data_IF_696661338717
#
_entry.id   IF_696661338717
#
_cell.length_a   1.000
_cell.length_b   1.000
_cell.length_c   1.000
_cell.angle_alpha   90.00
_cell.angle_beta   90.00
_cell.angle_gamma   90.00
#
_symmetry.space_group_name_H-M   'P 1'
#
loop_
_entity.id
_entity.type
_entity.pdbx_description
1 polymer ?
#
# COMPACT_ATOMS: atom_id res chain seq x y z
N UNK A 1 -17.26 7.69 -0.91
CA UNK A 1 -18.50 6.56 -0.98
C UNK A 1 -17.94 5.83 0.32
N UNK A 2 -18.80 4.83 1.08
CA UNK A 2 -18.67 4.62 2.28
C UNK A 2 -19.02 3.02 1.82
N UNK A 3 -17.79 2.13 1.66
CA UNK A 3 -17.64 1.21 1.21
C UNK A 3 -18.32 -0.24 2.51
N UNK A 4 -19.07 0.29 3.06
CA UNK A 4 -20.23 -0.74 3.95
C UNK A 4 -21.17 -0.34 3.47
N UNK A 5 -21.80 1.40 4.54
CA UNK A 5 -23.10 1.68 4.17
C UNK A 5 -23.75 2.04 3.11
N UNK A 6 -22.72 2.42 2.10
CA UNK A 6 -23.11 2.07 0.43
C UNK A 6 -22.50 1.35 -0.24
N UNK A 7 -22.35 0.07 0.17
CA UNK A 7 -22.06 -0.85 -0.81
C UNK A 7 -22.93 -1.34 -2.10
N UNK A 8 -24.20 -1.19 -2.07
CA UNK A 8 -25.35 -1.09 -2.88
C UNK A 8 -24.69 -0.46 -4.11
N UNK A 9 -24.64 0.22 -4.27
CA UNK A 9 -23.98 1.48 -5.55
C UNK A 9 -22.33 0.64 -5.88
N UNK A 10 -21.86 -0.18 -4.88
CA UNK A 10 -20.27 -0.38 -5.24
C UNK A 10 -20.73 -1.87 -6.30
N UNK A 11 -19.62 -2.41 -7.03
CA UNK A 11 -19.85 -3.37 -7.79
C UNK A 11 -18.23 -3.91 -7.47
N UNK A 12 -18.24 -5.27 -7.25
CA UNK A 12 -16.28 -5.47 -7.95
C UNK A 12 -16.61 -6.93 -9.19
N UNK A 13 -17.49 -6.89 -9.78
CA UNK A 13 -18.07 -7.25 -10.91
C UNK A 13 -16.87 -6.99 -12.14
N UNK A 14 -16.17 -8.12 -13.10
CA UNK A 14 -15.22 -7.98 -13.77
C UNK A 14 -15.96 -8.68 -14.97
N UNK A 15 -15.55 -8.75 -16.32
CA UNK A 15 -15.39 -9.17 -17.71
C UNK A 15 -14.32 -9.46 -17.87
N UNK A 16 -14.39 -10.57 -18.11
CA UNK A 16 -12.71 -10.68 -18.80
C UNK A 16 -13.34 -11.44 -20.06
N UNK A 17 -12.09 -11.06 -21.61
CA UNK A 17 -12.28 -11.18 -22.63
C UNK A 17 -12.21 -9.78 -23.31
N UNK A 18 -12.69 -9.90 -24.95
CA UNK A 18 -12.75 -8.78 -25.63
C UNK A 18 -13.88 -7.83 -25.42
N UNK A 19 -12.94 -6.83 -25.28
CA UNK A 19 -14.30 -5.20 -25.18
C UNK A 19 -15.21 -5.35 -26.25
N UNK A 20 -16.26 -4.98 -26.38
CA UNK A 20 -17.11 -4.72 -27.71
C UNK A 20 -17.08 -3.61 -28.22
N UNK A 21 -17.42 -3.14 -29.43
CA UNK A 21 -17.12 -2.34 -30.11
C UNK A 21 -18.49 -1.10 -29.73
N UNK A 22 -18.35 0.03 -29.01
CA UNK A 22 -19.62 0.58 -28.52
C UNK A 22 -20.59 1.17 -29.77
N UNK A 23 -19.60 1.07 -30.69
CA UNK A 23 -20.59 2.18 -31.89
C UNK A 23 -21.60 0.76 -32.10
N UNK A 24 -21.26 -0.25 -32.48
CA UNK A 24 -21.51 -1.80 -33.27
C UNK A 24 -22.91 -2.33 -32.60
N UNK A 25 -24.03 -1.82 -32.69
CA UNK A 25 -25.41 -2.03 -31.91
C UNK A 25 -25.65 -3.68 -31.82
N UNK A 26 -24.97 -4.33 -33.03
CA UNK A 26 -26.11 -5.41 -33.99
C UNK A 26 -25.04 -6.34 -33.39
N UNK A 27 -23.63 -5.93 -33.87
CA UNK A 27 -22.39 -7.12 -34.17
C UNK A 27 -22.30 -7.57 -32.57
N UNK A 28 -22.09 -6.53 -31.59
CA UNK A 28 -21.45 -6.58 -29.83
C UNK A 28 -22.21 -7.60 -29.45
N UNK A 29 -23.52 -7.79 -29.59
CA UNK A 29 -24.82 -9.15 -29.01
C UNK A 29 -24.11 -10.28 -29.26
N UNK A 30 -23.57 -10.21 -30.27
CA UNK A 30 -23.03 -11.90 -30.77
C UNK A 30 -21.19 -12.42 -30.23
N UNK A 31 -20.90 -11.29 -29.25
CA UNK A 31 -19.15 -11.68 -28.21
C UNK A 31 -19.83 -11.56 -27.17
N UNK A 32 -19.64 -12.53 -26.77
CA UNK A 32 -19.68 -13.36 -25.69
C UNK A 32 -18.52 -12.63 -24.34
N UNK A 33 -18.43 -12.32 -22.92
CA UNK A 33 -17.72 -11.89 -22.18
C UNK A 33 -17.73 -13.15 -20.73
N UNK A 34 -16.61 -12.90 -20.26
CA UNK A 34 -16.94 -14.13 -18.91
C UNK A 34 -17.07 -12.79 -17.94
N UNK A 35 -18.64 -13.15 -17.10
CA UNK A 35 -18.79 -12.30 -16.06
C UNK A 35 -18.20 -13.42 -15.08
N UNK A 36 -17.45 -12.37 -14.31
CA UNK A 36 -17.05 -12.92 -12.90
C UNK A 36 -17.56 -12.19 -11.56
N UNK A 37 -18.47 -12.29 -10.71
CA UNK A 37 -18.77 -11.71 -9.73
C UNK A 37 -18.08 -10.75 -9.07
N UNK A 38 -16.43 -11.53 -8.50
CA UNK A 38 -15.31 -10.46 -8.14
C UNK A 38 -14.40 -10.71 -8.63
N UNK A 39 -12.95 -10.27 -9.23
CA UNK A 39 -11.64 -10.28 -9.84
C UNK A 39 -10.72 -11.50 -9.37
N UNK A 40 -11.23 -11.73 -7.69
CA UNK A 40 -10.25 -13.30 -7.34
C UNK A 40 -10.74 -14.24 -7.56
N UNK A 41 -9.98 -15.03 -8.32
CA UNK A 41 -10.65 -16.81 -8.92
C UNK A 41 -9.84 -17.08 -7.71
N UNK A 42 -10.46 -18.55 -7.57
CA UNK A 42 -9.73 -19.86 -7.09
C UNK A 42 -9.36 -20.57 -8.39
N UNK A 43 -8.35 -21.39 -7.89
CA UNK A 43 -7.92 -22.13 -8.46
C UNK A 43 -8.59 -23.52 -9.58
N UNK A 44 -9.90 -23.55 -9.16
CA UNK A 44 -10.50 -24.31 -9.56
C UNK A 44 -11.50 -23.37 -11.22
N UNK A 45 -11.73 -22.10 -10.68
CA UNK A 45 -12.68 -21.02 -11.71
C UNK A 45 -10.87 -20.82 -12.80
N UNK A 46 -9.96 -20.63 -11.82
CA UNK A 46 -8.57 -20.25 -13.10
C UNK A 46 -8.52 -21.61 -14.10
N UNK A 47 -8.72 -22.90 -13.60
CA UNK A 47 -8.57 -24.33 -14.40
C UNK A 47 -9.89 -24.19 -15.43
N UNK A 48 -10.94 -23.89 -15.11
CA UNK A 48 -11.89 -23.35 -15.97
C UNK A 48 -11.99 -22.32 -16.95
N UNK A 49 -11.34 -21.47 -16.83
CA UNK A 49 -10.82 -20.39 -17.58
C UNK A 49 -9.59 -20.74 -18.77
N UNK A 50 -8.95 -21.46 -17.99
CA UNK A 50 -7.58 -22.01 -19.35
C UNK A 50 -8.22 -23.31 -20.23
N UNK A 51 -9.30 -24.00 -19.87
CA UNK A 51 -9.97 -24.79 -20.45
C UNK A 51 -11.24 -24.51 -21.04
N UNK A 52 -11.54 -23.21 -21.34
CA UNK A 52 -12.98 -22.98 -21.77
C UNK A 52 -12.63 -23.17 -23.29
N UNK A 53 -11.42 -22.74 -24.29
CA UNK A 53 -11.67 -22.82 -25.77
C UNK A 53 -12.02 -24.53 -26.09
N UNK A 54 -11.63 -25.18 -25.14
CA UNK A 54 -12.15 -26.42 -25.17
C UNK A 54 -13.71 -27.13 -25.34
N UNK A 55 -14.32 -26.32 -25.11
CA UNK A 55 -15.87 -26.27 -24.82
C UNK A 55 -16.55 -25.92 -26.53
N UNK A 56 -17.54 -26.74 -26.59
CA UNK A 56 -17.91 -26.59 -27.59
C UNK A 56 -18.72 -25.47 -28.34
N UNK A 57 -19.52 -24.64 -29.08
CA UNK A 57 -19.74 -23.55 -29.22
C UNK A 57 -19.82 -22.30 -28.06
N UNK A 58 -18.20 -21.81 -28.36
CA UNK A 58 -17.89 -20.94 -27.96
C UNK A 58 -16.73 -20.35 -28.44
N UNK A 59 -16.69 -18.67 -28.23
CA UNK A 59 -15.38 -17.92 -28.97
C UNK A 59 -13.83 -17.99 -28.05
N UNK A 60 -14.21 -18.45 -27.20
CA UNK A 60 -13.23 -17.92 -26.20
C UNK A 60 -11.72 -19.05 -26.46
N UNK A 61 -10.68 -18.58 -26.24
CA UNK A 61 -9.39 -18.86 -26.61
C UNK A 61 -8.31 -18.25 -25.62
N UNK A 62 -8.03 -19.55 -24.82
CA UNK A 62 -6.78 -18.59 -23.81
C UNK A 62 -5.78 -19.55 -23.65
N UNK A 63 -4.74 -18.45 -23.90
CA UNK A 63 -3.29 -18.80 -23.70
C UNK A 63 -2.60 -18.80 -22.15
N UNK A 64 -1.71 -19.32 -21.92
CA UNK A 64 -1.19 -19.28 -20.33
C UNK A 64 0.40 -19.10 -20.89
N UNK A 65 0.77 -17.57 -20.38
CA UNK A 65 2.09 -16.95 -20.59
C UNK A 65 2.69 -17.11 -19.48
N UNK A 66 4.04 -18.27 -19.26
CA UNK A 66 4.63 -17.76 -18.13
C UNK A 66 5.84 -16.80 -18.32
N UNK A 67 5.93 -16.29 -16.75
CA UNK A 67 6.35 -14.72 -16.92
C UNK A 67 7.23 -15.48 -15.98
N UNK A 68 7.85 -16.37 -15.95
CA UNK A 68 9.36 -16.29 -15.32
C UNK A 68 10.61 -16.14 -16.11
N UNK A 69 11.53 -16.68 -15.91
CA UNK A 69 12.75 -17.26 -16.72
C UNK A 69 14.06 -17.54 -16.12
N UNK A 70 14.84 -18.51 -16.87
CA UNK A 70 16.06 -19.19 -16.67
C UNK A 70 16.87 -18.26 -15.49
N UNK A 71 17.00 -18.81 -14.30
CA UNK A 71 17.68 -18.70 -13.31
C UNK A 71 19.33 -18.36 -13.39
N UNK A 72 19.84 -18.90 -14.78
CA UNK A 72 21.01 -18.71 -15.55
C UNK A 72 21.31 -17.55 -15.99
N UNK A 73 20.55 -16.58 -16.39
CA UNK A 73 20.69 -15.40 -16.70
C UNK A 73 21.04 -14.75 -15.60
N UNK A 74 20.25 -14.72 -14.45
CA UNK A 74 20.92 -13.96 -13.79
C UNK A 74 19.41 -12.55 -13.38
N UNK A 75 20.11 -11.38 -12.96
CA UNK A 75 19.33 -10.39 -12.65
C UNK A 75 19.75 -9.54 -14.42
N UNK A 76 20.18 -9.67 -15.25
CA UNK A 76 20.49 -9.08 -16.50
C UNK A 76 19.59 -9.35 -17.68
N UNK A 77 19.02 -10.66 -17.25
CA UNK A 77 17.99 -11.56 -18.00
C UNK A 77 16.33 -11.00 -17.92
N UNK A 78 15.92 -10.39 -17.25
CA UNK A 78 14.76 -9.75 -16.70
C UNK A 78 14.22 -9.04 -17.87
N UNK A 79 15.54 -7.79 -17.93
CA UNK A 79 14.56 -6.87 -18.95
C UNK A 79 14.19 -7.90 -20.53
N UNK A 80 15.17 -8.77 -21.01
CA UNK A 80 15.08 -9.50 -22.32
C UNK A 80 13.82 -10.54 -21.97
N UNK A 81 13.37 -10.92 -20.66
CA UNK A 81 12.51 -11.72 -20.48
C UNK A 81 11.37 -10.99 -20.49
N UNK A 82 10.86 -10.09 -20.34
CA UNK A 82 9.73 -8.82 -20.32
C UNK A 82 9.67 -8.68 -21.85
N UNK A 83 10.90 -8.02 -22.58
CA UNK A 83 10.37 -7.83 -23.97
C UNK A 83 9.75 -9.02 -24.87
N UNK A 84 10.43 -10.38 -24.53
CA UNK A 84 10.05 -11.43 -24.76
C UNK A 84 8.48 -12.14 -24.46
N UNK A 85 8.12 -11.74 -23.26
CA UNK A 85 7.09 -11.74 -22.90
C UNK A 85 5.87 -10.64 -23.80
N UNK A 86 6.28 -9.42 -23.47
CA UNK A 86 5.39 -8.62 -24.18
C UNK A 86 5.13 -9.04 -25.50
N UNK A 87 6.45 -9.25 -26.60
CA UNK A 87 6.32 -9.77 -27.98
C UNK A 87 5.15 -11.32 -28.08
N UNK A 88 5.71 -12.19 -27.20
CA UNK A 88 4.34 -12.92 -27.05
C UNK A 88 3.17 -12.52 -26.53
N UNK A 89 2.67 -12.01 -25.87
CA UNK A 89 1.20 -11.76 -25.37
C UNK A 89 0.88 -11.25 -27.35
N UNK A 90 1.29 -10.30 -27.44
CA UNK A 90 1.23 -9.58 -29.08
C UNK A 90 0.68 -10.73 -29.67
N UNK A 91 2.10 -11.52 -30.40
CA UNK A 91 1.43 -12.70 -31.53
C UNK A 91 0.25 -13.76 -30.88
N UNK A 92 0.16 -13.70 -29.29
CA UNK A 92 -0.90 -14.59 -29.36
C UNK A 92 -2.15 -13.95 -29.47
N UNK A 93 -2.38 -12.70 -29.33
CA UNK A 93 -3.35 -11.95 -29.18
C UNK A 93 -3.88 -11.77 -31.11
N UNK A 94 -3.36 -11.41 -32.82
CA UNK A 94 -2.56 -11.80 -33.41
C UNK A 94 -3.22 -12.94 -34.29
N UNK A 95 -2.40 -14.30 -33.03
CA UNK A 95 -3.33 -15.43 -33.27
C UNK A 95 -4.83 -15.63 -32.89
N UNK A 96 -5.10 -15.17 -32.22
CA UNK A 96 -6.52 -14.79 -31.91
C UNK A 96 -7.61 -15.17 -30.41
N UNK A 97 -6.08 -15.73 -29.85
CA UNK A 97 -6.06 -15.60 -28.22
C UNK A 97 -6.44 -14.47 -27.92
N UNK A 98 -8.19 -14.72 -27.10
CA UNK A 98 -9.04 -13.58 -26.28
C UNK A 98 -8.94 -13.30 -24.69
N UNK A 99 -8.33 -14.34 -24.43
CA UNK A 99 -7.45 -14.82 -22.90
C UNK A 99 -6.46 -14.54 -22.60
N UNK A 100 -5.52 -14.10 -21.47
CA UNK A 100 -4.36 -14.13 -21.61
C UNK A 100 -4.21 -14.43 -19.92
N UNK A 101 -3.78 -15.69 -19.94
CA UNK A 101 -3.68 -15.38 -18.14
C UNK A 101 -1.59 -15.32 -18.30
N UNK A 102 -1.44 -14.33 -17.29
CA UNK A 102 -0.11 -14.70 -16.73
C UNK A 102 0.14 -15.36 -15.87
N UNK A 103 1.25 -16.21 -15.77
CA UNK A 103 1.51 -16.88 -14.70
C UNK A 103 3.50 -17.09 -13.91
N UNK A 104 3.22 -17.23 -12.79
CA UNK A 104 4.43 -17.42 -12.33
C UNK A 104 4.73 -18.67 -11.93
N UNK A 105 3.42 -19.79 -12.09
CA UNK A 105 3.46 -21.09 -11.31
C UNK A 105 4.72 -21.75 -11.83
N UNK A 106 5.22 -21.23 -12.66
CA UNK A 106 6.41 -22.48 -13.28
C UNK A 106 8.13 -21.86 -12.35
N UNK A 107 7.94 -20.85 -11.21
CA UNK A 107 9.01 -20.92 -10.20
C UNK A 107 9.42 -22.11 -9.76
N UNK A 108 10.85 -22.05 -9.71
CA UNK A 108 11.63 -23.37 -9.23
C UNK A 108 13.08 -22.99 -9.39
N UNK A 109 13.95 -23.82 -9.17
CA UNK A 109 15.39 -23.53 -8.67
C UNK A 109 16.12 -23.37 -9.75
N UNK A 110 15.66 -23.67 -11.06
CA UNK A 110 16.03 -22.96 -12.49
C UNK A 110 14.92 -21.97 -12.91
N UNK A 111 14.34 -21.21 -12.18
CA UNK A 111 13.34 -20.31 -12.92
C UNK A 111 13.08 -18.91 -11.69
N UNK A 112 13.48 -18.00 -11.86
CA UNK A 112 12.96 -16.79 -11.59
C UNK A 112 11.72 -16.01 -12.03
N UNK A 113 10.83 -15.89 -11.05
CA UNK A 113 9.15 -15.67 -11.75
C UNK A 113 9.78 -14.10 -11.77
N UNK A 114 9.43 -13.19 -13.06
CA UNK A 114 8.91 -11.83 -12.68
C UNK A 114 8.52 -11.12 -11.37
N UNK A 115 8.28 -9.93 -11.06
CA UNK A 115 7.19 -9.62 -10.41
C UNK A 115 6.12 -9.39 -11.33
N UNK A 116 4.99 -9.93 -10.26
CA UNK A 116 3.70 -10.43 -11.30
C UNK A 116 3.14 -8.50 -11.67
N UNK A 117 3.27 -7.43 -10.48
CA UNK A 117 2.49 -6.51 -10.97
C UNK A 117 3.37 -5.58 -12.22
N UNK A 118 5.00 -6.23 -12.58
CA UNK A 118 6.08 -5.44 -13.88
C UNK A 118 4.97 -6.12 -14.68
N UNK A 119 5.32 -7.86 -14.84
CA UNK A 119 4.88 -8.41 -15.62
C UNK A 119 3.33 -7.69 -16.43
N UNK A 120 2.29 -7.98 -15.56
CA UNK A 120 1.21 -7.49 -15.71
C UNK A 120 1.12 -5.99 -16.41
N UNK A 121 1.61 -5.29 -15.85
CA UNK A 121 1.91 -3.93 -16.36
C UNK A 121 2.73 -3.68 -17.77
N UNK A 122 3.47 -4.21 -17.90
CA UNK A 122 4.75 -4.26 -19.06
C UNK A 122 3.96 -4.96 -20.27
N UNK A 123 2.41 -6.21 -19.88
CA UNK A 123 2.08 -6.36 -21.08
C UNK A 123 0.98 -5.93 -21.43
N UNK A 124 0.17 -5.55 -20.17
CA UNK A 124 -0.98 -4.32 -20.31
C UNK A 124 -0.60 -2.87 -21.33
N UNK A 125 0.17 -2.27 -21.02
CA UNK A 125 0.82 -1.23 -21.90
C UNK A 125 1.40 -1.15 -23.14
N UNK A 126 2.15 -2.32 -23.33
CA UNK A 126 2.52 -3.04 -24.41
C UNK A 126 1.38 -3.27 -25.28
N UNK A 127 0.23 -4.03 -25.29
CA UNK A 127 -0.95 -4.55 -25.95
C UNK A 127 -1.85 -3.28 -25.82
N UNK A 128 -1.80 -2.30 -25.11
CA UNK A 128 -2.13 -0.46 -25.53
C UNK A 128 -1.61 -0.39 -26.89
N UNK A 129 -0.46 -0.35 -26.76
CA UNK A 129 0.49 0.62 -27.70
C UNK A 129 0.29 0.33 -28.80
N UNK A 130 -0.07 -1.16 -29.20
CA UNK A 130 -0.04 -1.72 -30.42
C UNK A 130 -1.74 -2.11 -31.12
N UNK A 131 -2.34 -1.40 -30.02
CA UNK A 131 -3.89 -1.34 -30.13
C UNK A 131 -4.54 -2.56 -30.16
N UNK A 132 -4.04 -3.35 -29.44
CA UNK A 132 -4.60 -4.95 -29.06
C UNK A 132 -5.30 -5.14 -27.79
N UNK A 133 -4.88 -4.08 -26.29
CA UNK A 133 -5.81 -4.03 -25.44
C UNK A 133 -6.90 -4.48 -24.92
N UNK A 134 -7.92 -3.91 -26.20
CA UNK A 134 -9.56 -4.00 -26.35
C UNK A 134 -9.86 -5.44 -26.80
N UNK A 135 -8.97 -6.42 -27.52
CA UNK A 135 -9.43 -7.04 -28.27
C UNK A 135 -8.84 -8.51 -27.20
N UNK A 136 -8.40 -8.47 -25.71
CA UNK A 136 -8.02 -9.34 -24.88
C UNK A 136 -7.99 -8.91 -23.56
N UNK A 137 -8.44 -10.35 -22.77
CA UNK A 137 -8.59 -10.15 -21.16
C UNK A 137 -7.66 -10.46 -20.25
N UNK A 138 -7.20 -9.66 -19.62
CA UNK A 138 -5.67 -10.01 -18.90
C UNK A 138 -5.82 -10.84 -17.36
N UNK A 139 -5.64 -12.29 -17.61
CA UNK A 139 -5.52 -12.68 -16.15
C UNK A 139 -4.25 -13.28 -15.12
N UNK A 140 -4.29 -13.09 -14.08
CA UNK A 140 -2.73 -13.31 -13.69
C UNK A 140 -3.01 -14.11 -12.13
N UNK A 141 -2.08 -15.04 -12.61
CA UNK A 141 -2.03 -16.17 -11.60
C UNK A 141 -0.85 -16.17 -11.34
N UNK A 142 -0.64 -15.53 -9.80
CA UNK A 142 0.36 -15.51 -9.01
C UNK A 142 0.55 -15.93 -7.36
N UNK A 143 1.77 -16.29 -7.41
CA UNK A 143 2.19 -17.21 -5.90
C UNK A 143 2.47 -15.40 -5.05
N UNK A 144 2.96 -13.78 -5.55
CA UNK A 144 3.08 -13.07 -4.98
C UNK A 144 2.10 -12.35 -3.91
N UNK A 145 0.68 -12.50 -4.54
CA UNK A 145 -0.41 -11.37 -4.48
C UNK A 145 -0.53 -11.96 -2.56
N UNK A 146 -1.11 -11.57 -1.73
CA UNK A 146 -2.05 -11.73 -0.81
C UNK A 146 -2.36 -10.63 0.24
N UNK A 147 -1.60 -9.38 0.10
CA UNK A 147 -2.30 -8.24 0.47
C UNK A 147 -3.16 -7.63 -0.30
N UNK A 148 -4.11 -6.62 0.34
CA UNK A 148 -5.22 -5.88 -0.51
C UNK A 148 -4.47 -5.13 -1.22
N UNK A 149 -3.31 -4.55 -1.33
CA UNK A 149 -2.43 -3.26 -1.79
C UNK A 149 -2.17 -4.56 -3.13
N UNK A 150 -1.68 -5.36 -3.34
CA UNK A 150 -1.31 -5.86 -4.47
C UNK A 150 -1.95 -6.48 -5.22
N UNK A 151 -3.48 -6.67 -4.80
CA UNK A 151 -4.59 -7.03 -5.73
C UNK A 151 -4.92 -5.67 -6.50
N UNK A 152 -5.34 -4.57 -5.39
CA UNK A 152 -5.19 -3.17 -5.72
C UNK A 152 -4.28 -2.93 -6.76
N UNK A 153 -2.82 -3.06 -6.70
CA UNK A 153 -2.07 -2.59 -7.81
C UNK A 153 -2.37 -3.38 -9.23
N UNK A 154 -2.21 -4.77 -8.72
CA UNK A 154 -2.54 -5.44 -10.23
C UNK A 154 -3.87 -5.34 -11.03
N UNK A 155 -5.22 -4.58 -10.71
CA UNK A 155 -6.18 -4.54 -10.53
C UNK A 155 -6.03 -2.97 -11.71
N UNK A 156 -5.16 -2.04 -11.15
CA UNK A 156 -5.24 -0.92 -11.49
C UNK A 156 -3.94 -0.32 -12.53
N UNK A 157 -3.59 -1.82 -12.88
CA UNK A 157 -1.89 -1.54 -13.79
C UNK A 157 -2.99 -2.96 -15.04
N UNK A 158 -4.27 -3.20 -15.03
CA UNK A 158 -5.11 -4.06 -16.12
C UNK A 158 -4.99 -5.82 -15.87
N UNK A 159 -5.02 -6.12 -14.54
CA UNK A 159 -5.46 -7.60 -14.65
C UNK A 159 -7.00 -7.43 -14.69
N UNK A 160 -7.61 -7.73 -14.71
CA UNK A 160 -9.42 -7.92 -14.97
C UNK A 160 -9.47 -9.35 -14.02
N UNK A 161 -8.75 -10.13 -13.71
CA UNK A 161 -8.94 -11.12 -12.57
C UNK A 161 -7.80 -11.83 -11.62
N UNK A 162 -7.45 -11.96 -11.22
CA UNK A 162 -6.28 -12.62 -10.09
C UNK A 162 -6.39 -13.67 -9.24
N UNK A 163 -5.96 -14.55 -10.05
CA UNK A 163 -5.35 -16.00 -9.17
C UNK A 163 -4.28 -16.01 -8.24
N UNK A 164 -4.45 -16.27 -6.81
CA UNK A 164 -3.60 -16.05 -5.45
C UNK A 164 -2.91 -17.43 -5.10
N UNK A 165 -2.77 -18.34 -6.10
CA UNK A 165 -2.58 -19.50 -5.99
C UNK A 165 -1.98 -19.90 -4.19
N UNK A 166 -0.67 -19.39 -4.43
CA UNK A 166 0.04 -19.13 -3.07
C UNK A 166 -0.38 -19.05 -1.91
N UNK A 167 -1.60 -18.04 -1.97
CA UNK A 167 -1.89 -17.26 -0.40
C UNK A 167 -2.94 -18.25 -0.47
N UNK A 168 -3.76 -18.96 -0.78
CA UNK A 168 -4.43 -20.00 -0.95
C UNK A 168 -3.85 -21.64 -0.34
N UNK A 169 -2.74 -21.87 -0.93
CA UNK A 169 -1.97 -23.29 -0.42
C UNK A 169 -1.48 -22.93 0.88
N UNK A 170 -1.70 -22.06 0.88
CA UNK A 170 -0.91 -21.27 2.39
C UNK A 170 -1.92 -21.65 3.62
N UNK A 171 -2.70 -21.11 3.47
CA UNK A 171 -4.31 -20.75 3.93
C UNK A 171 -4.64 -22.45 4.30
N UNK A 172 -4.55 -23.29 3.54
CA UNK A 172 -5.18 -24.57 3.53
C UNK A 172 -3.60 -25.75 4.18
N UNK A 173 -2.47 -24.90 4.08
CA UNK A 173 -1.29 -25.53 5.19
C UNK A 173 -1.50 -25.03 6.56
N UNK A 174 -1.84 -23.77 6.66
CA UNK A 174 -2.28 -23.41 8.45
C UNK A 174 -3.63 -23.81 8.84
N UNK A 175 -4.53 -24.64 7.95
CA UNK A 175 -5.86 -25.07 8.31
C UNK A 175 -5.74 -25.62 10.05
N UNK A 176 -4.69 -26.52 9.91
CA UNK A 176 -4.91 -27.31 11.37
C UNK A 176 -3.99 -26.72 12.47
N UNK A 177 -3.58 -25.62 12.21
CA UNK A 177 -3.10 -24.87 13.40
C UNK A 177 -4.15 -23.51 13.92
N UNK A 178 -4.92 -23.72 13.33
CA UNK A 178 -6.21 -22.55 13.86
C UNK A 178 -7.09 -23.29 14.44
N UNK A 179 -7.06 -22.01 15.61
CA UNK A 179 -8.35 -22.61 16.46
C UNK A 179 -9.78 -23.02 16.03
N UNK A 180 -10.06 -22.58 14.96
CA UNK A 180 -11.92 -22.75 14.62
C UNK A 180 -11.45 -23.96 13.44
N UNK A 181 -12.38 -24.76 13.77
CA UNK A 181 -12.56 -26.34 12.79
C UNK A 181 -13.44 -25.85 11.55
N UNK A 182 -12.46 -24.96 10.58
CA UNK A 182 -12.71 -25.15 9.29
C UNK A 182 -12.62 -26.25 8.49
N UNK A 183 -13.15 -25.89 7.18
CA UNK A 183 -12.94 -26.73 5.74
C UNK A 183 -12.02 -25.37 4.99
N UNK A 184 -11.12 -26.09 4.01
CA UNK A 184 -10.31 -25.42 2.83
C UNK A 184 -11.24 -24.30 2.18
N UNK A 185 -12.74 -24.83 1.82
CA UNK A 185 -13.60 -23.94 1.03
C UNK A 185 -14.02 -22.98 1.52
N UNK A 186 -14.30 -23.06 3.17
CA UNK A 186 -14.88 -21.68 4.04
C UNK A 186 -13.47 -20.87 4.16
N UNK A 187 -12.22 -21.66 4.78
CA UNK A 187 -11.29 -20.77 4.91
C UNK A 187 -11.01 -19.80 3.72
N UNK A 188 -10.80 -20.42 2.11
CA UNK A 188 -10.60 -19.81 0.62
C UNK A 188 -12.01 -18.52 0.92
N UNK A 189 -12.87 -19.01 1.08
CA UNK A 189 -14.17 -18.20 0.61
C UNK A 189 -14.23 -17.04 1.16
N UNK A 190 -13.55 -17.29 2.88
CA UNK A 190 -13.73 -16.19 4.03
C UNK A 190 -12.87 -14.92 3.68
N UNK A 191 -11.40 -15.72 3.01
CA UNK A 191 -9.92 -14.50 2.48
C UNK A 191 -10.80 -14.01 1.35
N UNK A 192 -11.34 -14.52 0.33
CA UNK A 192 -12.12 -13.98 -0.99
C UNK A 192 -12.55 -12.70 -0.21
N UNK A 193 -13.77 -13.40 0.36
CA UNK A 193 -14.63 -12.21 0.77
C UNK A 193 -13.89 -10.77 1.55
N UNK A 194 -12.75 -11.31 2.06
CA UNK A 194 -11.74 -10.15 3.20
C UNK A 194 -11.13 -9.30 2.38
N UNK A 195 -10.36 -10.18 0.89
CA UNK A 195 -10.00 -9.16 0.02
C UNK A 195 -10.96 -8.43 -0.90
N UNK A 196 -12.11 -8.61 -1.33
CA UNK A 196 -13.27 -8.11 -1.76
C UNK A 196 -13.57 -6.64 -1.05
N UNK A 197 -13.83 -7.05 0.12
CA UNK A 197 -13.95 -5.94 1.22
C UNK A 197 -12.73 -4.55 1.16
N UNK A 198 -11.42 -5.65 1.08
CA UNK A 198 -10.45 -4.69 1.20
C UNK A 198 -10.76 -4.22 -0.21
N UNK A 199 -10.33 -4.52 -1.45
CA UNK A 199 -10.67 -3.78 -2.83
C UNK A 199 -11.47 -2.43 -2.87
N UNK A 200 -12.62 -2.94 -2.52
CA UNK A 200 -13.87 -1.81 -2.40
C UNK A 200 -13.23 -0.99 -1.13
N UNK A 201 -12.67 -0.92 -0.18
CA UNK A 201 -12.32 -0.05 0.50
C UNK A 201 -10.62 1.00 -0.10
N UNK A 202 -10.09 0.43 -1.22
CA UNK A 202 -9.27 1.13 -1.87
C UNK A 202 -9.69 1.90 -2.61
N UNK A 203 -11.28 1.20 -3.52
CA UNK A 203 -11.64 1.92 -4.73
C UNK A 203 -12.51 3.18 -3.56
N UNK A 204 -12.96 2.61 -2.79
CA UNK A 204 -13.74 3.59 -2.09
C UNK A 204 -13.33 5.20 -1.96
N UNK A 205 -12.12 5.49 -1.34
CA UNK A 205 -11.23 6.28 -0.81
C UNK A 205 -10.84 7.34 -2.13
N UNK A 206 -10.85 7.11 -3.56
CA UNK A 206 -11.05 7.86 -4.89
C UNK A 206 -12.35 8.76 -4.77
N UNK A 207 -13.63 7.60 -4.07
CA UNK A 207 -14.82 7.00 -5.29
C UNK A 207 -15.28 6.95 -5.87
N UNK A 208 -14.42 5.80 -6.20
CA UNK A 208 -14.73 4.78 -7.58
C UNK A 208 -15.58 3.52 -6.91
N UNK A 209 -17.06 3.53 -8.00
CA UNK A 209 -17.84 2.46 -7.38
C UNK A 209 -17.57 0.88 -8.17
N UNK A 210 -17.17 1.18 -9.14
CA UNK A 210 -17.31 -0.12 -10.02
C UNK A 210 -15.35 -0.58 -9.93
N UNK A 211 -15.17 -1.90 -10.28
CA UNK A 211 -14.01 -2.48 -10.82
C UNK A 211 -13.72 -2.11 -11.94
N UNK A 212 -14.36 -2.50 -13.00
CA UNK A 212 -14.48 -2.06 -14.08
C UNK A 212 -13.57 -0.81 -14.52
N UNK A 213 -14.03 0.04 -13.65
CA UNK A 213 -13.30 1.51 -13.83
C UNK A 213 -12.17 1.14 -13.01
N UNK A 214 -11.91 0.90 -12.19
CA UNK A 214 -11.00 0.63 -11.73
C UNK A 214 -9.57 0.30 -12.09
N UNK A 215 -9.91 -0.86 -12.98
CA UNK A 215 -8.90 -1.49 -13.86
C UNK A 215 -8.55 -1.12 -14.99
N UNK A 216 -7.20 -1.15 -15.09
CA UNK A 216 -6.46 0.25 -15.74
C UNK A 216 -6.56 1.25 -15.80
N UNK A 217 -7.29 2.17 -14.28
CA UNK A 217 -6.76 3.43 -14.10
C UNK A 217 -5.60 3.81 -13.39
N UNK A 218 -4.98 3.23 -12.92
CA UNK A 218 -3.43 3.49 -12.37
C UNK A 218 -4.14 4.78 -11.03
N UNK A 219 -4.71 4.84 -10.02
CA UNK A 219 -4.95 5.62 -8.73
C UNK A 219 -3.81 5.28 -7.77
N UNK A 220 -2.78 5.36 -8.62
CA UNK A 220 -0.98 5.35 -7.46
C UNK A 220 -0.33 5.92 -7.93
N UNK A 221 0.52 6.80 -7.25
CA UNK A 221 1.51 7.42 -6.67
C UNK A 221 3.09 6.86 -6.84
N UNK A 222 4.15 6.89 -7.65
CA UNK A 222 5.56 5.62 -7.32
C UNK A 222 6.16 6.70 -6.77
N UNK A 223 6.75 5.90 -6.08
CA UNK A 223 7.83 6.63 -4.75
C UNK A 223 8.84 5.44 -5.20
N UNK A 224 10.30 6.03 -5.03
CA UNK A 224 11.56 5.89 -5.11
C UNK A 224 11.58 4.84 -6.49
N UNK A 225 11.09 5.16 -7.76
CA UNK A 225 11.12 4.46 -9.22
C UNK A 225 11.45 5.57 -9.82
N UNK A 226 12.65 5.33 -11.02
CA UNK A 226 13.35 6.02 -12.06
C UNK A 226 11.95 6.44 -13.11
N UNK A 227 12.02 7.74 -13.06
CA UNK A 227 11.09 8.06 -14.36
C UNK A 227 11.28 7.30 -15.91
N UNK A 228 12.10 6.68 -16.44
CA UNK A 228 12.74 6.23 -17.19
C UNK A 228 11.75 4.54 -17.45
N UNK A 229 12.06 3.91 -16.27
CA UNK A 229 11.14 2.49 -15.78
C UNK A 229 10.00 2.91 -15.60
N UNK A 230 8.79 3.92 -14.92
CA UNK A 230 7.58 4.34 -14.59
C UNK A 230 7.22 4.71 -16.44
N UNK A 231 8.22 5.65 -17.26
CA UNK A 231 7.82 5.72 -18.62
C UNK A 231 7.44 4.30 -19.32
N UNK A 232 8.37 3.22 -18.98
CA UNK A 232 8.01 2.36 -20.05
C UNK A 232 7.33 1.03 -19.95
N UNK A 233 7.21 0.95 -18.22
CA UNK A 233 7.13 -0.17 -17.54
C UNK A 233 5.23 0.52 -16.94
N UNK A 234 5.08 1.40 -16.75
CA UNK A 234 3.96 2.32 -15.71
C UNK A 234 3.50 3.36 -16.51
N UNK A 235 3.38 3.29 -17.59
CA UNK A 235 3.41 4.75 -18.40
C UNK A 235 1.88 5.51 -17.79
N UNK A 236 2.11 6.77 -17.55
CA UNK A 236 1.13 7.30 -16.76
C UNK A 236 1.20 8.08 -15.29
N UNK A 237 1.80 6.99 -14.50
CA UNK A 237 1.84 6.84 -13.28
C UNK A 237 3.48 8.39 -12.93
N UNK A 238 2.75 8.93 -11.97
CA UNK A 238 3.63 9.89 -11.72
C UNK A 238 4.79 9.74 -10.73
N UNK A 239 6.13 9.93 -10.68
CA UNK A 239 6.84 9.79 -9.78
C UNK A 239 7.57 10.78 -9.32
N UNK A 240 7.67 11.72 -8.04
CA UNK A 240 7.91 12.63 -7.78
C UNK A 240 9.68 12.68 -6.84
N UNK A 241 9.78 11.40 -6.65
CA UNK A 241 11.31 11.34 -5.82
C UNK A 241 11.33 9.71 -6.45
N UNK A 242 12.44 10.16 -7.58
CA UNK A 242 12.99 9.11 -8.23
C UNK A 242 14.25 7.70 -7.45
N UNK A 243 14.24 6.72 -7.81
CA UNK A 243 15.20 5.97 -7.43
C UNK A 243 15.58 4.70 -8.16
N UNK A 244 15.08 3.27 -7.76
CA UNK A 244 15.47 2.41 -8.43
C UNK A 244 14.45 2.10 -9.45
N UNK A 245 15.28 1.28 -10.48
CA UNK A 245 14.79 0.88 -12.36
C UNK A 245 14.83 -0.75 -12.13
N UNK A 246 15.07 -1.07 -13.54
CA UNK A 246 14.97 -2.23 -13.70
C UNK A 246 16.01 -3.00 -13.32
N UNK A 247 17.11 -2.71 -13.16
CA UNK A 247 18.65 -3.49 -13.01
C UNK A 247 17.99 -3.91 -10.91
N UNK A 248 17.79 -2.90 -10.29
CA UNK A 248 17.77 -2.86 -9.33
C UNK A 248 16.60 -3.91 -8.27
N UNK A 249 15.46 -3.70 -9.47
CA UNK A 249 14.80 -4.82 -9.05
C UNK A 249 14.76 -6.16 -9.47
N UNK A 250 15.55 -6.32 -10.71
CA UNK A 250 15.96 -7.75 -11.37
C UNK A 250 16.90 -8.36 -10.23
N UNK A 251 17.49 -7.30 -9.67
CA UNK A 251 19.07 -7.80 -8.62
C UNK A 251 18.27 -8.45 -7.20
N UNK A 252 17.16 -7.29 -6.94
CA UNK A 252 16.01 -7.87 -5.51
C UNK A 252 15.70 -9.34 -5.61
N UNK A 253 15.08 -9.37 -6.84
CA UNK A 253 14.13 -10.36 -7.34
C UNK A 253 15.20 -11.71 -7.44
N UNK A 254 16.47 -11.81 -7.52
CA UNK A 254 17.61 -12.77 -7.79
C UNK A 254 17.94 -13.05 -6.55
N UNK A 255 18.39 -12.01 -5.41
CA UNK A 255 18.77 -12.42 -4.39
C UNK A 255 17.60 -13.18 -3.76
N UNK A 256 16.38 -12.96 -3.47
CA UNK A 256 15.26 -13.56 -3.19
C UNK A 256 15.03 -14.85 -3.35
N UNK A 257 15.24 -15.08 -4.77
CA UNK A 257 15.32 -16.51 -5.29
C UNK A 257 16.44 -17.21 -4.90
N UNK A 258 17.36 -16.70 -4.93
CA UNK A 258 19.01 -17.22 -4.65
C UNK A 258 18.45 -17.73 -3.19
N UNK A 259 18.35 -17.00 -2.02
CA UNK A 259 18.33 -17.17 -0.88
C UNK A 259 17.07 -18.66 -0.38
N UNK A 260 16.00 -18.28 -1.31
CA UNK A 260 15.19 -19.18 -1.66
C UNK A 260 15.28 -20.90 -1.68
N UNK A 261 16.17 -20.91 -2.38
CA UNK A 261 16.72 -21.96 -3.21
C UNK A 261 18.05 -22.07 -2.70
N UNK A 262 18.45 -21.32 -1.36
CA UNK A 262 19.85 -21.95 -0.96
C UNK A 262 20.09 -22.70 0.61
N UNK A 263 21.11 -23.72 0.58
CA UNK A 263 21.17 -24.45 1.82
C UNK A 263 21.06 -23.92 3.15
N UNK A 264 19.85 -22.88 3.31
CA UNK A 264 20.29 -22.06 4.94
C UNK A 264 19.26 -22.79 5.19
N UNK A 265 19.59 -23.66 6.56
CA UNK A 265 18.90 -24.75 7.31
C UNK A 265 17.58 -23.96 8.35
N UNK A 266 17.63 -22.58 8.43
CA UNK A 266 16.81 -21.99 8.97
C UNK A 266 15.72 -21.85 8.05
N UNK A 267 15.70 -21.48 7.03
CA UNK A 267 14.48 -21.36 5.93
C UNK A 267 14.13 -22.31 5.24
N UNK A 268 14.79 -23.66 5.59
CA UNK A 268 14.19 -24.68 5.14
C UNK A 268 12.55 -25.12 5.91
N UNK A 269 12.83 -24.59 7.69
CA UNK A 269 11.80 -24.86 8.51
C UNK A 269 10.73 -24.08 8.93
N UNK A 270 11.41 -22.52 8.35
CA UNK A 270 11.06 -20.95 8.67
C UNK A 270 10.80 -19.81 7.91
N UNK A 271 10.17 -19.23 7.89
CA UNK A 271 10.21 -17.77 6.79
C UNK A 271 11.18 -16.50 8.06
N UNK A 272 11.92 -15.55 7.03
CA UNK A 272 12.24 -14.84 7.89
C UNK A 272 11.58 -14.10 8.84
N UNK A 273 11.81 -13.70 10.13
CA UNK A 273 11.37 -13.16 11.11
C UNK A 273 10.66 -11.98 10.98
N UNK A 274 10.64 -11.40 9.64
CA UNK A 274 10.35 -10.28 9.04
C UNK A 274 10.87 -8.89 10.29
N UNK A 275 9.49 -7.52 10.10
CA UNK A 275 9.55 -6.45 10.95
C UNK A 275 8.60 -5.88 10.55
N UNK A 276 8.24 -5.99 9.32
CA UNK A 276 7.58 -4.64 8.55
C UNK A 276 6.15 -3.94 9.49
N UNK A 277 5.63 -4.47 10.03
CA UNK A 277 4.35 -4.37 10.49
C UNK A 277 4.92 -3.49 11.95
N UNK A 278 5.86 -4.30 12.89
CA UNK A 278 6.38 -4.24 14.49
C UNK A 278 7.51 -4.71 14.40
N UNK A 279 8.54 -3.69 15.79
CA UNK A 279 9.39 -3.62 15.73
C UNK A 279 10.23 -5.21 16.46
N UNK A 280 11.08 -5.63 15.74
CA UNK A 280 11.40 -7.04 16.30
C UNK A 280 13.23 -6.78 16.19
N UNK A 281 13.87 -7.44 17.11
CA UNK A 281 15.39 -7.51 17.16
C UNK A 281 16.01 -7.79 16.42
N UNK A 282 16.18 -8.69 15.38
CA UNK A 282 16.53 -9.07 13.82
C UNK A 282 15.71 -8.77 12.91
N UNK A 283 14.46 -7.47 12.87
CA UNK A 283 14.03 -7.17 12.17
C UNK A 283 13.76 -6.16 11.28
N UNK A 284 13.14 -5.65 10.67
CA UNK A 284 13.64 -4.10 9.86
C UNK A 284 13.68 -3.06 11.01
N UNK A 285 14.63 -2.08 10.47
CA UNK A 285 14.60 -0.78 10.87
C UNK A 285 13.48 0.24 11.30
N UNK A 286 13.36 0.48 12.55
CA UNK A 286 12.13 1.42 13.03
C UNK A 286 13.12 2.57 13.69
N UNK A 287 12.13 3.60 13.48
CA UNK A 287 12.28 4.56 13.76
C UNK A 287 12.33 4.60 15.71
N UNK A 288 10.92 4.31 15.82
CA UNK A 288 10.57 4.24 16.94
C UNK A 288 10.95 2.67 17.52
N UNK A 289 12.44 2.51 18.64
CA UNK A 289 12.91 1.27 19.16
C UNK A 289 12.64 1.33 20.55
N UNK A 290 12.48 0.29 21.78
CA UNK A 290 12.97 0.47 22.71
C UNK A 290 13.74 1.33 23.79
N UNK A 291 15.21 1.60 23.27
CA UNK A 291 15.80 2.42 23.46
C UNK A 291 16.10 3.51 23.60
N UNK A 292 14.96 4.15 22.06
CA UNK A 292 14.55 5.53 22.30
C UNK A 292 13.18 6.07 23.11
N UNK A 293 12.29 5.26 23.22
CA UNK A 293 11.56 5.80 23.79
C UNK A 293 11.68 5.46 25.34
N UNK A 294 12.62 4.96 26.03
CA UNK A 294 13.04 4.64 27.02
C UNK A 294 13.70 6.05 27.65
N UNK A 295 14.62 6.36 26.73
CA UNK A 295 15.67 7.56 26.93
C UNK A 295 14.46 8.75 26.74
N UNK A 296 13.37 8.95 26.08
CA UNK A 296 12.59 9.96 26.01
C UNK A 296 11.79 9.57 27.35
N UNK A 297 11.91 9.02 28.00
CA UNK A 297 10.52 8.87 29.07
C UNK A 297 11.46 9.27 30.42
N UNK A 298 12.65 8.89 30.26
CA UNK A 298 13.72 9.06 31.38
C UNK A 298 13.65 10.93 31.67
N UNK A 299 14.08 11.03 29.92
CA UNK A 299 15.07 12.34 29.77
C UNK A 299 13.56 13.45 30.29
N UNK A 300 12.36 13.14 30.37
CA UNK A 300 10.99 13.96 30.69
C UNK A 300 11.02 13.99 31.80
N UNK A 301 11.09 12.55 32.42
CA UNK A 301 10.07 12.24 33.76
C UNK A 301 11.36 12.64 34.65
N UNK A 302 12.72 12.79 34.86
CA UNK A 302 13.06 12.82 35.80
C UNK A 302 14.31 14.28 35.25
N UNK A 303 14.05 14.89 34.36
CA UNK A 303 14.08 16.43 33.81
C UNK A 303 15.87 16.65 32.73
N UNK A 304 16.27 15.36 32.95
CA UNK A 304 17.86 14.82 32.70
C UNK A 304 18.29 15.55 31.35
N UNK A 305 18.88 16.67 30.85
CA UNK A 305 18.75 16.72 29.46
C UNK A 305 20.39 16.39 28.81
N UNK A 306 21.11 15.26 29.18
CA UNK A 306 21.59 13.80 28.91
C UNK A 306 20.78 13.08 27.75
N UNK A 307 19.74 12.67 29.20
CA UNK A 307 18.72 11.39 28.31
C UNK A 307 17.79 12.10 27.03
N UNK A 308 17.63 13.11 26.97
CA UNK A 308 17.40 13.82 25.90
C UNK A 308 18.27 14.25 24.79
N UNK A 309 19.51 14.53 24.83
CA UNK A 309 20.24 14.62 23.70
C UNK A 309 20.80 13.17 23.66
N UNK A 310 21.33 11.74 24.40
CA UNK A 310 20.88 10.78 23.81
C UNK A 310 19.88 10.24 22.70
N UNK A 311 18.38 10.59 23.10
CA UNK A 311 17.29 10.55 22.54
C UNK A 311 17.52 11.26 21.06
N UNK A 312 17.94 12.46 21.03
CA UNK A 312 17.92 13.46 20.03
C UNK A 312 19.03 12.71 19.12
N UNK A 313 20.21 12.52 19.81
CA UNK A 313 21.69 11.78 18.89
C UNK A 313 21.23 10.58 18.62
N UNK A 314 20.06 9.28 18.99
CA UNK A 314 19.48 8.56 18.41
C UNK A 314 18.73 8.52 17.04
N UNK A 315 17.89 9.67 17.38
CA UNK A 315 16.49 9.52 16.05
C UNK A 315 17.33 10.60 15.16
N UNK A 316 18.29 11.62 15.10
CA UNK A 316 19.06 12.35 14.25
C UNK A 316 19.84 11.35 13.51
N UNK A 317 21.19 10.29 14.20
CA UNK A 317 21.94 9.24 13.54
C UNK A 317 21.45 8.23 12.61
N UNK A 318 20.05 8.12 12.99
CA UNK A 318 19.56 7.00 12.82
C UNK A 318 19.59 7.77 10.98
N UNK A 319 19.42 9.36 10.67
CA UNK A 319 19.31 9.48 9.56
C UNK A 319 20.65 8.47 8.46
N UNK A 320 21.37 7.97 9.12
CA UNK A 320 22.37 7.46 8.20
C UNK A 320 21.98 5.78 7.67
N UNK A 321 20.87 5.38 8.72
CA UNK A 321 19.86 3.86 8.32
C UNK A 321 18.84 4.83 6.82
N UNK A 322 18.83 5.77 6.41
CA UNK A 322 17.87 6.48 5.88
C UNK A 322 16.31 6.01 5.63
N UNK A 323 15.76 5.91 6.62
CA UNK A 323 14.32 5.79 7.29
C UNK A 323 13.72 6.26 6.33
N UNK A 324 13.49 7.89 6.30
CA UNK A 324 12.88 8.99 5.76
C UNK A 324 13.91 10.22 4.63
N UNK A 325 12.98 10.47 4.27
CA UNK A 325 13.38 11.69 2.93
C UNK A 325 14.23 12.65 3.69
N UNK A 326 13.97 12.92 4.65
CA UNK A 326 14.73 13.91 5.39
C UNK A 326 15.90 13.59 6.21
N UNK A 327 16.02 12.36 6.02
CA UNK A 327 17.66 11.91 6.48
C UNK A 327 18.69 12.30 5.24
N UNK A 328 18.28 11.79 3.79
CA UNK A 328 18.92 12.46 3.02
C UNK A 328 19.45 13.62 2.54
N UNK A 329 18.99 14.75 3.85
CA UNK A 329 19.15 16.30 3.33
C UNK A 329 20.56 16.72 4.73
N UNK A 330 21.31 17.29 4.05
CA UNK A 330 22.08 18.15 5.61
C UNK A 330 21.73 19.06 6.00
N UNK A 331 22.38 19.91 6.88
CA UNK A 331 21.85 21.61 7.10
C UNK A 331 22.79 22.24 6.84
N UNK A 332 23.17 23.01 5.94
CA UNK A 332 24.27 23.39 5.61
C UNK A 332 24.76 24.60 6.75
N UNK A 333 25.38 24.74 7.53
CA UNK A 333 26.19 25.28 8.23
C UNK A 333 26.43 26.72 8.33
N UNK A 334 26.55 27.37 9.02
CA UNK A 334 27.11 28.83 8.73
C UNK A 334 28.37 29.00 8.33
N UNK A 335 29.46 28.11 8.84
CA UNK A 335 30.57 27.94 8.29
C UNK A 335 30.28 27.10 6.41
N UNK A 336 30.03 26.66 6.52
CA UNK A 336 29.65 26.06 5.06
C UNK A 336 29.26 27.29 4.09
N UNK A 337 28.68 28.41 4.24
CA UNK A 337 28.50 29.65 3.91
C UNK A 337 28.98 30.58 3.86
N UNK A 338 30.31 30.63 4.27
CA UNK A 338 30.84 31.45 4.64
C UNK A 338 30.47 32.91 5.89
N UNK A 339 29.33 32.08 6.57
CA UNK A 339 29.10 33.16 7.55
C UNK A 339 29.31 32.62 9.14
N UNK A 340 29.67 33.60 9.86
CA UNK A 340 29.80 33.44 11.61
C UNK A 340 28.57 33.04 12.05
N UNK A 341 28.82 32.34 13.13
CA UNK A 341 27.31 31.51 13.81
C UNK A 341 26.75 32.62 14.40
N UNK A 342 25.31 32.73 14.78
CA UNK A 342 25.30 33.55 15.27
C UNK A 342 24.75 33.15 16.89
N UNK A 343 25.27 33.72 18.48
CA UNK A 343 25.51 33.86 19.50
C UNK A 343 23.98 33.80 19.59
N UNK A 344 23.87 32.23 20.93
CA UNK A 344 22.42 31.53 21.14
C UNK A 344 21.62 32.65 22.02
N UNK A 345 21.99 33.77 22.62
CA UNK A 345 21.20 34.91 23.31
C UNK A 345 20.82 35.48 22.19
N UNK A 346 20.87 35.83 21.13
CA UNK A 346 20.38 36.31 19.59
C UNK A 346 19.17 35.56 19.17
N UNK A 347 19.33 34.36 19.25
CA UNK A 347 18.08 33.34 18.71
C UNK A 347 17.00 33.36 19.62
N UNK A 348 15.44 33.41 19.34
CA UNK A 348 14.08 33.18 19.74
C UNK A 348 14.20 32.75 20.56
N UNK A 349 13.97 33.41 21.78
CA UNK A 349 13.57 32.35 22.99
C UNK A 349 12.76 30.98 22.60
N UNK A 350 13.19 30.17 23.44
CA UNK A 350 12.20 28.66 23.67
C UNK A 350 10.58 28.95 23.97
N UNK A 351 10.52 29.84 24.75
CA UNK A 351 9.48 30.13 25.09
C UNK A 351 8.05 30.73 24.03
N UNK A 352 8.69 31.38 22.71
CA UNK A 352 8.20 31.72 21.50
C UNK A 352 8.14 31.02 20.84
N UNK A 353 9.15 30.11 20.62
CA UNK A 353 8.92 28.64 19.62
C UNK A 353 8.16 27.87 19.83
N UNK A 354 7.90 27.54 21.27
CA UNK A 354 6.87 26.77 21.44
C UNK A 354 5.44 26.89 21.11
N UNK A 355 4.79 28.05 20.96
CA UNK A 355 4.10 28.56 20.47
C UNK A 355 3.69 28.15 19.29
N UNK A 356 4.19 27.88 18.55
CA UNK A 356 4.00 27.12 16.72
C UNK A 356 3.91 25.37 17.20
N UNK A 357 4.37 24.85 18.05
CA UNK A 357 3.98 23.59 18.41
C UNK A 357 2.46 23.38 18.21
N UNK A 358 2.27 22.59 18.07
CA UNK A 358 0.86 21.89 18.48
C UNK A 358 0.63 20.50 18.64
N UNK A 359 -0.03 19.43 19.36
CA UNK A 359 -0.29 18.49 19.76
C UNK A 359 -1.04 17.61 18.10
N UNK A 360 -0.55 16.47 18.31
CA UNK A 360 -1.57 16.04 17.16
C UNK A 360 -2.80 16.10 17.28
N UNK A 361 -3.94 15.84 16.49
CA UNK A 361 -5.44 15.47 16.72
C UNK A 361 -6.19 14.02 16.93
N UNK A 362 -5.77 14.14 18.08
CA UNK A 362 -5.92 12.63 19.05
C UNK A 362 -7.23 12.51 19.53
N UNK A 363 -8.47 12.04 19.38
CA UNK A 363 -9.68 11.82 19.36
C UNK A 363 -9.87 11.24 20.76
N UNK A 364 -10.48 11.51 21.52
CA UNK A 364 -11.44 11.49 23.03
C UNK A 364 -11.81 10.39 22.14
N UNK A 365 -11.77 9.24 23.32
CA UNK A 365 -11.97 7.87 22.88
C UNK A 365 -10.95 6.85 22.15
N UNK A 366 -10.10 7.16 21.80
CA UNK A 366 -8.71 6.51 20.72
C UNK A 366 -7.74 6.80 22.38
N UNK A 367 -7.88 7.88 23.05
CA UNK A 367 -6.95 8.13 23.86
C UNK A 367 -7.49 8.18 24.90
N UNK A 368 -7.45 8.23 26.19
CA UNK A 368 -7.69 8.04 27.43
C UNK A 368 -8.13 9.86 27.85
N UNK A 369 -9.01 10.05 28.56
CA UNK A 369 -9.55 11.20 29.35
C UNK A 369 -8.40 12.14 29.66
N UNK A 370 -7.42 11.00 30.63
CA UNK A 370 -6.36 12.04 31.04
C UNK A 370 -5.20 12.37 30.48
N UNK A 371 -5.02 11.47 29.42
CA UNK A 371 -4.25 11.58 28.37
C UNK A 371 -4.57 13.00 27.74
N UNK A 372 -5.85 13.09 27.06
CA UNK A 372 -5.80 13.90 26.03
C UNK A 372 -6.15 15.36 26.78
N UNK A 373 -6.52 15.62 28.04
CA UNK A 373 -6.65 16.36 29.05
C UNK A 373 -4.95 16.93 29.64
N UNK A 374 -4.25 16.66 29.83
CA UNK A 374 -3.25 16.53 30.56
C UNK A 374 -2.24 16.94 29.26
N UNK A 375 -2.56 17.07 27.67
CA UNK A 375 -1.86 17.52 26.85
C UNK A 375 -2.68 18.64 26.63
N UNK A 376 -3.51 19.09 26.66
CA UNK A 376 -4.52 20.70 26.48
C UNK A 376 -3.91 21.39 27.79
N UNK A 377 -3.55 20.95 29.10
CA UNK A 377 -3.31 21.48 30.19
C UNK A 377 -1.86 21.84 29.63
N UNK A 378 -0.91 21.27 29.22
CA UNK A 378 0.22 21.25 28.74
C UNK A 378 0.69 22.44 27.98
N UNK A 379 -0.16 21.79 26.65
CA UNK A 379 0.07 23.04 25.47
C UNK A 379 -0.31 24.55 26.04
N UNK A 380 -1.76 24.52 26.72
CA UNK A 380 -2.10 25.91 27.20
C UNK A 380 -0.98 26.51 27.92
N UNK A 381 -0.66 26.00 29.23
CA UNK A 381 0.62 26.40 29.89
C UNK A 381 1.81 26.57 29.28
N UNK A 382 2.35 26.28 28.43
CA UNK A 382 3.82 27.05 27.20
C UNK A 382 3.17 27.86 26.42
N UNK A 383 1.96 28.11 25.94
CA UNK A 383 1.27 29.16 25.19
C UNK A 383 1.42 28.71 23.88
N UNK A 384 1.38 27.13 23.52
CA UNK A 384 1.03 26.53 22.19
C UNK A 384 -0.33 26.19 22.33
N UNK A 385 -0.73 25.18 21.27
CA UNK A 385 -2.15 24.14 20.62
C UNK A 385 -2.35 23.01 21.15
N UNK A 386 -3.36 22.81 21.52
CA UNK A 386 -4.05 21.76 22.05
C UNK A 386 -5.19 21.43 20.36
N UNK A 387 -5.29 20.39 19.92
CA UNK A 387 -6.18 19.64 18.74
C UNK A 387 -7.22 18.52 19.63
N UNK A 388 -8.44 18.41 19.96
CA UNK A 388 -9.72 17.85 20.17
C UNK A 388 -9.84 16.32 19.76
N UNK A 389 -9.49 16.05 18.22
CA UNK A 389 -9.53 15.14 16.98
C UNK A 389 -11.50 15.06 17.31
N UNK A 390 -11.18 13.97 16.25
CA UNK A 390 -12.62 13.84 15.56
C UNK A 390 -13.97 14.05 16.90
N UNK A 391 -13.70 12.93 18.24
CA UNK A 391 -14.49 12.95 19.57
C UNK A 391 -14.71 13.70 20.19
N UNK A 392 -15.05 15.08 19.50
CA UNK A 392 -15.50 16.09 20.68
C UNK A 392 -14.77 16.89 21.88
N UNK A 393 -15.03 17.74 22.49
CA UNK A 393 -14.97 17.91 23.40
C UNK A 393 -16.05 18.21 25.14
N UNK A 394 -15.77 17.63 26.25
CA UNK A 394 -16.70 17.65 27.08
C UNK A 394 -16.54 19.36 27.48
N UNK A 395 -18.03 19.91 27.57
CA UNK A 395 -18.15 21.09 28.12
C UNK A 395 -17.80 21.45 29.94
N UNK A 396 -17.54 20.73 30.18
CA UNK A 396 -16.57 21.00 31.79
C UNK A 396 -15.64 21.62 31.32
N UNK A 397 -14.64 20.97 30.41
CA UNK A 397 -13.24 21.58 30.14
C UNK A 397 -13.14 23.02 29.73
N UNK A 398 -14.10 23.91 29.41
CA UNK A 398 -14.44 24.99 29.12
C UNK A 398 -13.93 25.96 30.32
N UNK A 399 -14.40 25.17 30.99
CA UNK A 399 -14.18 26.28 32.44
C UNK A 399 -12.38 26.23 32.48
N UNK A 400 -11.96 27.22 33.09
CA UNK A 400 -10.56 27.53 33.65
C UNK A 400 -10.44 26.62 35.15
N UNK A 401 -9.70 25.58 35.56
CA UNK A 401 -9.55 25.14 36.76
C UNK A 401 -9.10 25.77 38.16
N UNK A 402 -9.21 25.86 39.05
CA UNK A 402 -9.34 26.93 40.62
C UNK A 402 -7.36 27.23 40.48
N UNK A 403 -7.02 26.04 40.09
CA UNK A 403 -5.10 26.73 39.99
C UNK A 403 -4.18 27.41 38.97
N UNK A 404 -5.69 28.04 38.08
CA UNK A 404 -5.69 28.70 36.66
C UNK A 404 -5.26 27.98 35.43
N UNK A 405 -5.11 26.62 35.73
CA UNK A 405 -4.84 26.09 34.13
C UNK A 405 -6.51 25.52 33.42
N UNK A 406 -5.88 25.50 32.28
CA UNK A 406 -7.03 25.01 31.39
C UNK A 406 -6.94 23.97 30.61
N UNK A 407 -8.27 22.73 30.80
CA UNK A 407 -8.23 21.61 29.79
C UNK A 407 -9.07 21.72 28.42
N UNK A 408 -9.21 22.99 27.97
CA UNK A 408 -9.95 23.36 26.65
C UNK A 408 -8.89 23.05 25.88
N UNK A 409 -9.00 22.09 24.63
CA UNK A 409 -8.10 22.56 23.24
C UNK A 409 -8.44 23.76 22.69
N UNK A 410 -7.40 24.49 22.31
CA UNK A 410 -7.36 25.28 20.92
C UNK A 410 -7.89 25.22 19.69
N UNK A 411 -7.34 24.12 19.25
CA UNK A 411 -8.12 23.55 17.84
C UNK A 411 -8.72 22.30 18.18
N UNK A 412 -10.27 23.14 17.21
CA UNK A 412 -11.75 22.21 17.18
C UNK A 412 -11.71 21.49 16.47
N UNK A 413 -11.62 20.05 16.09
CA UNK A 413 -11.78 19.29 14.63
C UNK A 413 -13.68 19.28 13.86
N UNK A 414 -13.59 19.72 12.85
CA UNK A 414 -14.92 19.26 12.21
C UNK A 414 -14.84 18.27 11.23
N UNK A 415 -14.57 16.79 11.48
CA UNK A 415 -14.35 15.72 11.02
C UNK A 415 -15.88 15.17 10.02
N UNK A 416 -15.75 14.10 9.60
CA UNK A 416 -17.02 13.38 8.44
C UNK A 416 -18.49 13.22 9.39
N UNK A 417 -17.93 12.46 10.63
CA UNK A 417 -19.03 11.93 11.81
C UNK A 417 -19.77 12.77 12.43
N UNK A 418 -18.80 14.21 12.50
CA UNK A 418 -19.44 15.45 12.69
C UNK A 418 -19.72 15.25 15.22
N UNK A 419 -18.86 14.41 15.45
CA UNK A 419 -19.21 13.71 16.98
C UNK A 419 -18.51 14.95 17.82
N UNK A 420 -19.60 15.07 18.52
CA UNK A 420 -19.56 16.46 19.48
C UNK A 420 -19.57 17.60 19.02
N UNK A 421 -19.75 17.50 17.82
CA UNK A 421 -19.36 19.28 17.24
C UNK A 421 -21.17 20.06 17.56
N UNK A 422 -20.91 20.67 18.42
CA UNK A 422 -22.14 21.62 18.88
C UNK A 422 -21.97 23.30 18.88
N UNK A 423 -23.10 23.78 19.02
CA UNK A 423 -22.67 25.39 18.84
C UNK A 423 -21.78 25.81 20.40
N UNK A 424 -21.69 25.24 21.26
CA UNK A 424 -20.88 25.66 22.36
C UNK A 424 -19.37 24.85 22.13
N UNK A 425 -19.24 23.64 21.31
CA UNK A 425 -17.97 23.44 20.81
C UNK A 425 -17.34 24.41 20.06
N UNK A 426 -18.05 24.62 19.17
CA UNK A 426 -17.24 25.42 18.44
C UNK A 426 -17.28 27.15 18.65
N UNK A 427 -18.28 27.53 19.24
CA UNK A 427 -18.05 28.59 20.31
C UNK A 427 -16.23 28.79 21.44
N UNK A 428 -16.53 27.62 22.35
CA UNK A 428 -14.91 27.57 22.63
C UNK A 428 -13.44 27.21 21.33
N UNK A 429 -13.60 27.58 19.98
CA UNK A 429 -12.69 27.13 19.46
C UNK A 429 -11.76 28.46 19.06
N UNK A 430 -10.28 28.59 19.59
CA UNK A 430 -9.51 29.58 18.85
C UNK A 430 -9.60 29.12 17.64
N UNK A 431 -9.44 28.35 17.02
CA UNK A 431 -9.29 27.87 15.43
C UNK A 431 -10.03 26.50 15.15
N UNK A 432 -10.92 26.84 13.98
CA UNK A 432 -11.79 25.42 13.42
C UNK A 432 -10.83 24.62 12.65
N UNK A 433 -10.93 23.00 12.68
CA UNK A 433 -9.57 22.46 11.36
C UNK A 433 -10.85 21.73 11.10
N UNK A 434 -11.46 21.48 9.87
CA UNK A 434 -11.73 20.91 9.10
C UNK A 434 -11.10 19.18 8.64
N UNK A 435 -11.58 18.79 9.07
CA UNK A 435 -10.60 17.14 8.40
C UNK A 435 -11.61 16.42 6.99
#
# INVERSE_FOLDING_TARGET
IDPIREELVMSLVTFIGPRPNLLDLEGTSRQKRLEAAHPILTNDNLERIRGIGDIADNQFRTVTLDITYGADHGAPGMGKALDQLCRRAEAAVRAGENIIILSDRAAGPDRVPIPSLLATSAVHHHLIRCGLRTSVGLVVETGEAHEVHQFATLAGYGAEAINPYLAFETIEAMLPELDEELTAEEAVKRYIKATDKGILKVMSKMGISTYQSYCGAQIFDAVGLRSDFVAKYFTGTKSQVEGVGLEEIARETVELHQLAFSDAPVLREALDVGGEYAYRIRGEAHMWRPSVVADLQHAVRGNLPEKYRSFAKQINEQTEQLLTLRGMFRIKTAEDMDRKPVPLDQVEPAKEIVKRFSTGAMSFGSISREAHTTLAIAMNRIGGRSNTGEGGEESDRYKPLPNGDSMRSKIKQVASGRFGVTTEYLMNADMMQIK
#
